data_IF_514179026938
#
_entry.id   IF_514179026938
#
_cell.length_a   1.000
_cell.length_b   1.000
_cell.length_c   1.000
_cell.angle_alpha   90.00
_cell.angle_beta   90.00
_cell.angle_gamma   90.00
#
_symmetry.space_group_name_H-M   'P 1'
#
loop_
_entity.id
_entity.type
_entity.pdbx_description
1 polymer ?
#
# COMPACT_ATOMS: atom_id res chain seq x y z
N UNK A 1 23.14 1.66 -16.06
CA UNK A 1 22.58 0.36 -15.50
C UNK A 1 23.01 0.90 -13.84
N UNK A 2 23.74 1.79 -13.43
CA UNK A 2 24.29 1.73 -11.85
C UNK A 2 23.30 2.63 -11.16
N UNK A 3 22.65 3.46 -11.99
CA UNK A 3 21.74 4.38 -10.96
C UNK A 3 20.64 3.51 -10.43
N UNK A 4 19.96 2.80 -11.44
CA UNK A 4 18.35 2.12 -11.01
C UNK A 4 18.80 0.99 -9.80
N UNK A 5 19.91 0.29 -9.42
CA UNK A 5 20.79 -0.88 -8.64
C UNK A 5 20.39 -0.48 -7.27
N UNK A 6 20.92 0.88 -7.04
CA UNK A 6 21.25 2.24 -5.78
C UNK A 6 19.85 2.52 -5.15
N UNK A 7 19.41 2.72 -5.71
CA UNK A 7 17.19 2.91 -5.72
C UNK A 7 17.25 1.63 -5.30
N UNK A 8 16.71 0.73 -5.59
CA UNK A 8 16.30 -0.37 -5.19
C UNK A 8 17.08 -1.24 -4.36
N UNK A 9 17.97 -0.66 -3.56
CA UNK A 9 19.33 -1.28 -2.49
C UNK A 9 18.51 -0.32 -1.48
N UNK A 10 18.43 1.05 -1.66
CA UNK A 10 18.28 1.83 -0.44
C UNK A 10 17.02 1.63 -0.20
N UNK A 11 15.36 1.90 -0.93
CA UNK A 11 14.39 1.28 -0.85
C UNK A 11 13.89 -0.05 -0.02
N UNK A 12 15.21 -1.10 0.22
CA UNK A 12 15.16 -2.44 0.05
C UNK A 12 15.60 -2.28 1.88
N UNK A 13 16.81 -1.85 1.98
CA UNK A 13 17.36 -1.45 3.34
C UNK A 13 16.16 -0.69 4.30
N UNK A 14 15.56 0.46 3.90
CA UNK A 14 14.41 1.00 4.65
C UNK A 14 13.27 0.28 4.70
N UNK A 15 12.78 -0.75 3.85
CA UNK A 15 11.94 -1.69 4.12
C UNK A 15 12.01 -2.92 5.24
N UNK A 16 13.31 -2.88 5.91
CA UNK A 16 13.66 -3.92 6.39
C UNK A 16 13.22 -3.98 8.09
N UNK A 17 12.90 -3.06 8.29
CA UNK A 17 12.79 -2.46 9.66
C UNK A 17 11.93 -1.94 10.65
N UNK A 18 10.98 -2.33 9.96
CA UNK A 18 9.55 -1.28 10.80
C UNK A 18 8.46 -1.13 9.87
N UNK A 19 7.23 -2.06 9.98
CA UNK A 19 6.33 -2.13 9.55
C UNK A 19 5.52 -0.21 9.25
N UNK A 20 5.63 0.12 10.22
CA UNK A 20 5.53 1.68 10.38
C UNK A 20 6.17 2.44 9.01
N UNK A 21 7.57 1.79 8.92
CA UNK A 21 7.99 3.16 7.96
C UNK A 21 7.45 2.37 6.28
N UNK A 22 7.05 1.53 6.03
CA UNK A 22 6.47 0.60 5.14
C UNK A 22 5.36 1.18 4.85
N UNK A 23 4.38 1.15 5.68
CA UNK A 23 3.14 2.08 5.96
C UNK A 23 2.98 3.34 5.45
N UNK A 24 3.87 4.23 5.59
CA UNK A 24 4.30 5.50 5.89
C UNK A 24 4.81 5.81 4.51
N UNK A 25 5.54 4.79 3.98
CA UNK A 25 6.27 5.37 2.51
C UNK A 25 5.18 4.87 1.25
N UNK A 26 4.83 3.59 1.64
CA UNK A 26 3.62 3.61 0.40
C UNK A 26 2.48 4.58 0.82
N UNK A 27 1.68 4.78 1.73
CA UNK A 27 1.22 6.15 1.88
C UNK A 27 1.41 7.90 0.89
N UNK A 28 2.76 7.78 0.93
CA UNK A 28 3.48 9.01 0.87
C UNK A 28 3.99 8.64 -0.20
N UNK A 29 4.05 7.63 -0.85
CA UNK A 29 4.32 7.22 -2.46
C UNK A 29 3.32 7.96 -3.18
N UNK A 30 2.16 6.84 -2.78
CA UNK A 30 0.86 6.39 -3.18
C UNK A 30 -0.07 7.96 -3.55
N UNK A 31 0.39 8.78 -2.51
CA UNK A 31 -0.52 10.13 -2.06
C UNK A 31 0.68 11.31 -3.34
N UNK A 32 1.74 10.85 -2.81
CA UNK A 32 2.90 12.08 -3.88
C UNK A 32 2.50 11.30 -5.54
N UNK A 33 2.56 10.38 -5.91
CA UNK A 33 1.76 9.76 -7.06
C UNK A 33 0.87 10.91 -7.64
N UNK A 34 -0.01 10.28 -6.78
CA UNK A 34 -1.78 11.12 -7.12
C UNK A 34 -1.89 12.53 -7.45
N UNK A 35 -0.65 13.18 -6.67
CA UNK A 35 -0.87 14.56 -6.77
C UNK A 35 -0.36 14.96 -8.21
N UNK A 36 1.32 14.60 -8.56
CA UNK A 36 1.34 14.36 -9.86
C UNK A 36 0.88 13.76 -10.85
N UNK A 37 0.21 12.84 -10.66
CA UNK A 37 -0.82 12.71 -12.03
C UNK A 37 -1.39 13.41 -12.19
N UNK A 38 -1.93 14.31 -11.29
CA UNK A 38 -3.37 15.12 -11.34
C UNK A 38 -2.67 15.97 -12.03
N UNK A 39 -1.92 16.85 -11.54
CA UNK A 39 -0.97 17.99 -11.93
C UNK A 39 -0.31 17.53 -13.30
N UNK A 40 0.03 17.07 -13.56
CA UNK A 40 0.17 16.06 -15.28
C UNK A 40 -1.01 16.48 -15.95
N UNK A 41 -2.28 15.34 -15.87
CA UNK A 41 -2.96 15.48 -16.60
C UNK A 41 -3.81 16.61 -16.83
N UNK A 42 -3.43 17.88 -15.20
CA UNK A 42 -4.19 19.30 -15.65
C UNK A 42 -3.62 19.80 -16.50
N UNK A 43 -2.17 19.90 -16.16
CA UNK A 43 -1.59 20.79 -17.17
C UNK A 43 -0.95 20.42 -18.63
N UNK A 44 -1.22 18.78 -18.96
CA UNK A 44 -1.19 18.58 -20.48
C UNK A 44 -2.45 18.70 -21.00
N UNK A 45 -3.31 18.41 -20.23
CA UNK A 45 -4.93 18.09 -21.44
C UNK A 45 -5.99 19.18 -21.34
N UNK A 46 -5.87 19.87 -19.81
CA UNK A 46 -6.61 21.02 -19.61
C UNK A 46 -6.83 22.07 -20.58
N UNK A 47 -5.50 22.60 -21.38
CA UNK A 47 -5.55 23.82 -21.89
C UNK A 47 -6.20 23.21 -22.87
N UNK A 48 -5.89 22.12 -23.80
CA UNK A 48 -6.50 21.22 -25.05
C UNK A 48 -8.28 20.92 -24.72
N UNK A 49 -8.61 21.00 -23.31
CA UNK A 49 -10.06 20.22 -23.10
C UNK A 49 -10.72 21.97 -23.48
N UNK A 50 -9.89 23.27 -22.95
CA UNK A 50 -10.78 24.08 -22.45
C UNK A 50 -10.86 24.76 -24.07
N UNK A 51 -9.88 24.67 -25.01
CA UNK A 51 -9.69 24.76 -26.27
C UNK A 51 -10.83 24.51 -27.19
N UNK A 52 -10.99 23.24 -26.93
CA UNK A 52 -11.64 22.06 -27.49
C UNK A 52 -13.20 22.23 -27.29
N UNK A 53 -13.75 22.59 -26.05
CA UNK A 53 -15.13 23.53 -25.63
C UNK A 53 -14.96 24.76 -26.42
N UNK A 54 -14.37 25.60 -26.41
CA UNK A 54 -14.29 26.98 -26.91
C UNK A 54 -14.51 26.60 -28.79
N UNK A 55 -13.97 25.68 -28.49
CA UNK A 55 -14.33 25.58 -30.40
C UNK A 55 -16.00 24.97 -31.15
N UNK A 56 -16.13 24.00 -29.92
CA UNK A 56 -17.56 24.34 -30.04
C UNK A 56 -18.58 24.76 -29.84
N UNK A 57 -18.17 26.07 -28.56
CA UNK A 57 -18.92 26.92 -28.51
C UNK A 57 -19.13 28.39 -29.60
N UNK A 58 -17.96 28.12 -30.57
CA UNK A 58 -18.37 29.29 -31.52
C UNK A 58 -18.30 28.81 -32.38
N UNK A 59 -18.90 27.77 -32.96
CA UNK A 59 -19.38 26.35 -33.72
C UNK A 59 -21.18 26.68 -33.52
N UNK A 60 -21.57 26.21 -31.81
CA UNK A 60 -23.10 26.50 -31.62
C UNK A 60 -23.36 27.92 -31.91
N UNK A 61 -22.41 29.11 -32.09
CA UNK A 61 -22.94 30.53 -31.63
C UNK A 61 -22.89 30.60 -33.45
N UNK A 62 -22.14 29.81 -33.99
CA UNK A 62 -21.90 30.19 -35.93
C UNK A 62 -23.16 29.65 -36.05
N UNK A 63 -23.94 28.67 -35.53
CA UNK A 63 -25.05 27.50 -35.95
C UNK A 63 -26.29 28.87 -35.88
N UNK A 64 -26.30 29.46 -34.59
CA UNK A 64 -27.86 30.10 -34.43
C UNK A 64 -27.64 31.39 -35.08
N UNK A 65 -26.68 32.22 -34.97
CA UNK A 65 -26.05 33.47 -35.72
C UNK A 65 -26.94 33.41 -37.28
N UNK A 66 -26.38 32.21 -38.02
CA UNK A 66 -26.49 31.89 -39.26
C UNK A 66 -27.43 31.63 -39.56
N UNK A 67 -28.10 30.67 -38.98
CA UNK A 67 -29.85 30.51 -38.66
C UNK A 67 -30.98 31.91 -38.75
N UNK A 68 -30.31 32.74 -37.94
CA UNK A 68 -31.28 34.19 -37.63
C UNK A 68 -30.85 35.02 -38.69
N UNK A 69 -29.73 35.17 -39.07
CA UNK A 69 -29.32 35.81 -40.40
C UNK A 69 -30.10 34.98 -41.72
N UNK A 70 -30.04 34.18 -41.88
CA UNK A 70 -30.95 33.51 -43.23
C UNK A 70 -32.49 33.93 -42.29
N UNK A 71 -33.04 34.04 -41.71
CA UNK A 71 -34.55 34.49 -41.23
C UNK A 71 -34.50 35.95 -41.26
N UNK A 72 -33.33 36.45 -41.42
CA UNK A 72 -34.01 38.10 -41.19
C UNK A 72 -33.81 38.53 -40.12
N UNK A 73 -34.10 37.51 -38.97
CA UNK A 73 -34.79 38.36 -37.46
C UNK A 73 -33.72 38.57 -36.61
N UNK A 74 -32.01 38.72 -37.10
CA UNK A 74 -30.85 39.22 -36.51
C UNK A 74 -30.48 40.49 -36.29
N UNK A 75 -31.82 41.02 -36.47
CA UNK A 75 -31.73 42.74 -35.65
C UNK A 75 -32.81 42.92 -35.28
N UNK A 76 -33.67 41.92 -34.65
CA UNK A 76 -35.36 41.49 -33.82
C UNK A 76 -34.73 41.63 -32.25
N UNK A 77 -35.53 42.48 -31.89
CA UNK A 77 -35.32 43.16 -30.25
C UNK A 77 -35.31 41.19 -29.72
N UNK A 78 -36.25 40.43 -29.89
CA UNK A 78 -36.23 38.85 -29.55
C UNK A 78 -34.67 38.92 -29.73
N UNK A 79 -33.71 38.61 -30.53
CA UNK A 79 -32.89 38.37 -30.90
C UNK A 79 -31.76 38.82 -29.87
N UNK A 80 -32.04 40.39 -29.59
CA UNK A 80 -30.95 40.79 -29.06
C UNK A 80 -30.80 40.21 -27.78
N UNK A 81 -31.73 39.47 -26.90
CA UNK A 81 -31.46 38.96 -25.51
C UNK A 81 -30.55 37.13 -25.58
N UNK A 82 -30.97 36.49 -26.86
CA UNK A 82 -30.47 35.89 -27.36
C UNK A 82 -28.86 35.74 -27.50
N UNK A 83 -28.25 36.55 -28.72
CA UNK A 83 -27.36 37.21 -28.76
C UNK A 83 -26.14 37.78 -27.86
N UNK A 84 -26.92 38.78 -26.67
CA UNK A 84 -26.36 38.86 -26.13
C UNK A 84 -26.09 37.46 -24.71
N UNK A 85 -26.43 36.67 -24.62
CA UNK A 85 -26.81 35.89 -23.85
C UNK A 85 -25.20 34.66 -24.62
N UNK A 86 -25.65 34.70 -26.08
CA UNK A 86 -24.47 33.53 -26.31
C UNK A 86 -22.86 34.14 -26.30
N UNK A 87 -22.56 35.45 -26.31
CA UNK A 87 -21.76 36.29 -26.14
C UNK A 87 -21.17 36.47 -25.05
N UNK A 88 -22.33 36.52 -23.93
CA UNK A 88 -21.42 36.32 -22.09
C UNK A 88 -21.22 35.32 -21.98
N UNK A 89 -22.21 33.71 -22.18
CA UNK A 89 -21.85 33.04 -21.29
C UNK A 89 -20.55 32.54 -21.89
N UNK A 90 -20.07 32.55 -23.26
CA UNK A 90 -18.91 31.69 -24.00
C UNK A 90 -17.84 32.95 -23.96
N UNK A 91 -18.16 33.82 -23.48
CA UNK A 91 -16.89 35.17 -23.91
C UNK A 91 -16.54 35.21 -25.00
N UNK A 92 -17.41 35.46 -25.86
CA UNK A 92 -17.15 35.37 -27.18
C UNK A 92 -17.34 37.32 -27.83
N UNK A 93 -16.79 37.85 -28.30
CA UNK A 93 -16.88 38.75 -29.35
C UNK A 93 -17.14 38.71 -30.50
N UNK A 94 -17.96 39.24 -31.19
CA UNK A 94 -19.00 39.11 -32.34
C UNK A 94 -18.82 40.31 -32.79
N UNK A 95 -18.97 40.02 -34.53
CA UNK A 95 -19.36 41.25 -35.37
C UNK A 95 -20.31 40.36 -36.57
N UNK A 96 -21.05 41.10 -37.30
CA UNK A 96 -21.93 40.71 -38.05
C UNK A 96 -21.99 41.61 -39.26
N UNK A 97 -21.45 41.73 -40.19
CA UNK A 97 -21.95 42.75 -41.28
C UNK A 97 -22.41 42.53 -42.27
N UNK A 98 -23.65 43.17 -42.77
CA UNK A 98 -24.87 43.17 -43.66
C UNK A 98 -24.34 43.37 -44.60
N UNK A 99 -23.87 42.85 -45.67
CA UNK A 99 -23.32 43.02 -47.26
C UNK A 99 -24.48 44.10 -47.94
N UNK A 100 -26.12 43.93 -47.61
CA UNK A 100 -26.61 44.43 -48.05
C UNK A 100 -27.20 45.81 -47.87
N UNK A 101 -27.55 45.37 -46.19
CA UNK A 101 -27.65 47.02 -45.18
C UNK A 101 -26.66 47.64 -45.13
N UNK A 102 -25.60 47.48 -45.21
CA UNK A 102 -24.94 47.96 -44.48
C UNK A 102 -24.41 47.63 -43.16
N UNK A 103 -25.72 47.00 -42.39
CA UNK A 103 -25.86 47.48 -40.43
C UNK A 103 -24.42 46.47 -39.90
N UNK A 104 -23.69 46.65 -38.93
CA UNK A 104 -23.33 46.25 -38.41
C UNK A 104 -24.23 45.40 -36.80
N UNK A 105 -24.30 43.78 -36.94
CA UNK A 105 -24.50 43.65 -35.00
C UNK A 105 -23.41 43.59 -34.60
N UNK A 106 -23.27 43.72 -33.47
CA UNK A 106 -22.36 43.49 -32.67
C UNK A 106 -22.54 43.50 -30.98
N UNK A 107 -21.77 42.63 -30.02
CA UNK A 107 -21.55 42.43 -28.89
C UNK A 107 -20.78 43.48 -28.11
N UNK A 108 -19.77 44.44 -29.08
CA UNK A 108 -19.18 45.30 -28.16
C UNK A 108 -19.38 46.88 -28.67
N UNK A 109 -19.00 47.59 -27.69
CA UNK A 109 -19.18 48.84 -27.73
C UNK A 109 -18.41 49.65 -29.09
N UNK A 110 -17.22 49.25 -28.80
CA UNK A 110 -16.07 49.73 -29.89
C UNK A 110 -15.80 48.44 -30.69
N UNK A 111 -16.29 48.75 -32.31
CA UNK A 111 -16.34 47.70 -33.16
C UNK A 111 -15.49 48.08 -34.09
N UNK A 112 -14.69 48.98 -33.90
CA UNK A 112 -13.77 49.31 -34.98
C UNK A 112 -12.43 48.39 -34.84
N UNK A 113 -12.19 48.08 -33.82
CA UNK A 113 -11.12 47.15 -33.72
C UNK A 113 -11.42 45.49 -34.53
N UNK A 114 -12.62 44.87 -33.59
CA UNK A 114 -13.48 43.52 -34.82
C UNK A 114 -13.47 44.00 -36.10
N UNK A 115 -13.57 45.13 -36.46
CA UNK A 115 -14.28 45.43 -37.71
C UNK A 115 -12.43 45.50 -38.83
N UNK A 116 -12.00 46.15 -38.09
CA UNK A 116 -10.60 46.06 -38.70
C UNK A 116 -10.20 44.82 -38.67
N UNK A 117 -10.01 43.96 -38.38
CA UNK A 117 -9.79 42.51 -37.90
C UNK A 117 -9.82 42.07 -38.97
N UNK A 118 -11.46 42.02 -39.14
CA UNK A 118 -12.14 40.79 -40.38
C UNK A 118 -11.78 41.85 -41.64
N UNK A 119 -11.69 43.12 -41.57
CA UNK A 119 -11.28 43.82 -43.20
C UNK A 119 -9.85 42.77 -43.40
N UNK A 120 -8.56 42.96 -42.16
CA UNK A 120 -7.35 42.62 -42.37
C UNK A 120 -7.70 40.93 -42.76
N UNK A 121 -8.52 40.14 -42.58
CA UNK A 121 -8.82 38.97 -42.65
C UNK A 121 -9.27 38.79 -44.04
N UNK A 122 -10.11 39.53 -44.66
CA UNK A 122 -10.27 39.74 -46.25
C UNK A 122 -9.44 39.57 -46.69
N UNK A 123 -8.97 40.52 -46.62
CA UNK A 123 -7.69 41.21 -47.59
C UNK A 123 -6.41 40.32 -47.20
N UNK A 124 -6.66 39.33 -46.61
CA UNK A 124 -5.43 38.28 -46.15
C UNK A 124 -4.26 38.99 -45.84
N UNK A 125 -3.88 40.15 -45.32
CA UNK A 125 -2.73 40.99 -45.06
C UNK A 125 -1.75 40.72 -44.46
N UNK A 126 -1.99 39.53 -43.10
CA UNK A 126 -1.29 39.07 -42.43
C UNK A 126 -1.21 37.49 -42.21
N UNK A 127 -1.31 36.89 -43.29
CA UNK A 127 -0.82 35.27 -43.15
C UNK A 127 0.04 34.63 -42.61
N UNK A 128 0.92 35.65 -42.62
CA UNK A 128 2.30 35.13 -41.71
C UNK A 128 2.39 34.85 -40.18
N UNK A 129 1.12 35.87 -39.66
CA UNK A 129 0.76 35.69 -37.68
C UNK A 129 -0.24 34.45 -37.49
N UNK A 130 -0.82 33.49 -38.37
CA UNK A 130 -1.09 32.53 -37.64
C UNK A 130 -0.69 32.02 -36.78
N UNK A 131 -0.60 31.53 -35.88
CA UNK A 131 -0.07 30.84 -34.74
C UNK A 131 -0.15 28.97 -35.24
N UNK A 132 -1.72 29.04 -35.50
CA UNK A 132 -2.21 27.73 -35.34
C UNK A 132 -3.57 27.60 -36.30
N UNK A 133 -3.74 27.17 -36.87
CA UNK A 133 -5.16 26.35 -38.05
C UNK A 133 -5.93 25.44 -36.60
N UNK A 134 -7.38 26.06 -36.23
CA UNK A 134 -7.96 24.80 -35.39
C UNK A 134 -8.89 24.12 -36.26
N UNK A 135 -9.62 25.01 -37.43
CA UNK A 135 -10.27 24.35 -38.93
C UNK A 135 -10.29 25.30 -39.91
N UNK A 136 -10.61 24.69 -40.83
CA UNK A 136 -10.66 25.12 -42.00
C UNK A 136 -11.75 24.72 -42.73
N UNK A 137 -13.73 25.47 -43.42
CA UNK A 137 -14.51 24.80 -43.90
C UNK A 137 -14.32 25.73 -45.31
N UNK A 138 -15.55 25.57 -45.84
CA UNK A 138 -16.07 26.62 -46.89
C UNK A 138 -16.64 27.58 -46.52
N UNK A 139 -17.17 27.86 -45.45
CA UNK A 139 -17.66 28.86 -45.04
C UNK A 139 -16.76 29.71 -43.80
N UNK A 140 -16.04 29.60 -43.22
CA UNK A 140 -15.25 29.90 -42.25
C UNK A 140 -14.16 28.86 -42.33
N UNK A 141 -13.05 29.66 -41.22
CA UNK A 141 -11.71 29.59 -41.05
C UNK A 141 -11.52 30.19 -39.37
N UNK A 142 -11.08 29.16 -38.95
CA UNK A 142 -10.73 29.01 -37.30
C UNK A 142 -9.09 28.84 -37.32
N UNK A 143 -8.41 30.09 -36.46
CA UNK A 143 -7.23 30.19 -36.21
C UNK A 143 -7.31 31.08 -34.89
N UNK A 144 -5.39 30.09 -34.42
CA UNK A 144 -5.14 31.17 -33.03
C UNK A 144 -4.01 32.45 -33.59
N UNK A 145 -4.16 33.73 -33.33
CA UNK A 145 -3.57 35.11 -33.83
C UNK A 145 -3.02 35.64 -32.42
N UNK A 146 -1.98 35.81 -32.52
CA UNK A 146 -1.26 37.17 -31.35
C UNK A 146 -1.55 38.33 -31.84
N UNK A 147 -2.17 39.14 -31.43
CA UNK A 147 -2.82 40.10 -31.53
C UNK A 147 -1.45 41.38 -31.47
N UNK A 148 -0.43 41.77 -32.06
CA UNK A 148 0.41 42.43 -32.12
C UNK A 148 0.14 43.64 -31.12
N UNK A 149 -1.05 44.31 -31.01
CA UNK A 149 -1.31 45.43 -30.31
C UNK A 149 -1.62 45.11 -28.59
N UNK A 150 -2.52 43.71 -28.58
CA UNK A 150 -2.47 43.74 -27.14
C UNK A 150 -1.06 42.68 -26.51
N UNK A 151 -0.64 41.82 -27.37
CA UNK A 151 0.01 40.76 -27.07
C UNK A 151 -0.20 39.94 -26.77
N UNK A 152 -1.71 40.18 -26.43
CA UNK A 152 -2.60 38.57 -26.67
C UNK A 152 -2.90 37.93 -27.37
N UNK A 153 -3.21 36.27 -27.06
CA UNK A 153 -3.56 35.74 -28.31
C UNK A 153 -4.95 35.04 -28.04
N UNK A 154 -5.88 35.43 -29.00
CA UNK A 154 -6.97 35.08 -29.47
C UNK A 154 -7.24 33.95 -30.30
N UNK A 155 -8.45 33.24 -30.63
CA UNK A 155 -9.23 32.53 -31.41
C UNK A 155 -10.14 32.82 -31.71
N UNK A 156 -9.74 33.24 -32.98
CA UNK A 156 -10.81 34.15 -34.00
C UNK A 156 -11.02 32.72 -34.79
N UNK A 157 -12.80 32.89 -35.31
CA UNK A 157 -13.46 32.40 -36.30
C UNK A 157 -14.54 33.46 -37.24
N UNK A 158 -14.00 33.61 -37.93
CA UNK A 158 -14.06 34.54 -39.48
C UNK A 158 -14.81 33.69 -40.65
N UNK A 159 -15.16 34.30 -41.49
CA UNK A 159 -16.05 33.82 -42.51
C UNK A 159 -17.45 34.39 -43.18
N UNK A 160 -17.84 33.15 -44.18
CA UNK A 160 -19.55 33.97 -44.56
C UNK A 160 -20.56 33.46 -44.26
N UNK A 161 -21.52 34.01 -43.79
CA UNK A 161 -22.68 33.29 -43.81
C UNK A 161 -23.54 32.58 -44.57
N UNK A 162 -24.65 32.08 -44.80
CA UNK A 162 -24.69 31.70 -45.96
C UNK A 162 -25.96 32.81 -46.67
N UNK A 163 -26.07 33.48 -46.59
CA UNK A 163 -27.08 34.36 -46.64
C UNK A 163 -26.09 35.47 -47.41
N UNK A 164 -24.66 35.64 -47.33
CA UNK A 164 -23.30 36.42 -48.03
C UNK A 164 -23.07 37.62 -46.73
N UNK A 165 -23.43 37.55 -45.61
CA UNK A 165 -22.75 38.31 -44.41
C UNK A 165 -21.77 37.56 -43.67
N UNK A 166 -20.71 38.78 -43.57
CA UNK A 166 -19.58 38.81 -43.03
C UNK A 166 -19.83 38.36 -41.93
N UNK A 167 -18.50 37.38 -40.80
CA UNK A 167 -18.61 37.52 -39.33
C UNK A 167 -16.97 37.41 -39.02
N UNK A 168 -17.14 38.00 -37.88
CA UNK A 168 -15.76 37.50 -36.98
C UNK A 168 -16.52 37.40 -35.65
N UNK A 169 -16.03 35.94 -35.26
CA UNK A 169 -16.07 35.58 -33.69
C UNK A 169 -14.52 35.56 -32.98
N UNK A 170 -14.10 36.32 -32.19
CA UNK A 170 -13.29 36.96 -31.18
C UNK A 170 -13.09 36.13 -29.41
N UNK A 171 -12.05 35.40 -29.32
CA UNK A 171 -12.46 35.12 -27.64
C UNK A 171 -10.93 34.95 -27.05
N UNK A 172 -10.71 36.03 -26.21
CA UNK A 172 -9.20 35.72 -25.55
C UNK A 172 -8.96 33.88 -25.18
N UNK A 173 -7.41 33.67 -25.65
CA UNK A 173 -7.27 33.10 -25.13
C UNK A 173 -6.54 32.94 -23.74
N UNK A 174 -5.77 33.96 -23.26
CA UNK A 174 -5.51 34.34 -21.74
C UNK A 174 -6.63 34.31 -20.80
N UNK A 175 -7.78 34.40 -20.98
CA UNK A 175 -8.62 33.89 -20.30
C UNK A 175 -9.00 32.51 -20.07
N UNK A 176 -8.42 31.52 -20.88
CA UNK A 176 -8.31 30.01 -20.83
C UNK A 176 -6.84 30.08 -20.05
N UNK A 177 -6.01 30.57 -20.37
CA UNK A 177 -4.64 30.03 -19.58
C UNK A 177 -4.45 30.68 -17.88
N UNK A 178 -5.42 31.96 -17.74
CA UNK A 178 -6.04 32.46 -16.33
C UNK A 178 -6.24 30.89 -15.46
N UNK A 179 -7.77 30.45 -16.14
CA UNK A 179 -8.56 29.85 -15.86
C UNK A 179 -7.65 28.47 -15.45
N UNK A 180 -6.55 27.95 -15.63
CA UNK A 180 -5.96 27.06 -16.32
C UNK A 180 -4.85 27.14 -14.88
N UNK A 181 -3.98 28.19 -14.83
CA UNK A 181 -3.49 28.85 -14.06
C UNK A 181 -4.00 28.68 -12.43
N UNK A 182 -5.54 29.37 -12.50
CA UNK A 182 -6.14 29.20 -10.76
C UNK A 182 -6.14 27.98 -10.77
N UNK A 183 -6.81 26.88 -11.82
CA UNK A 183 -7.20 25.72 -11.59
C UNK A 183 -5.65 24.73 -10.74
N UNK A 184 -4.77 25.29 -11.72
CA UNK A 184 -3.22 24.46 -10.94
C UNK A 184 -2.59 25.43 -9.45
N UNK A 185 -3.30 26.56 -9.39
CA UNK A 185 -3.04 27.03 -8.20
C UNK A 185 -4.06 26.30 -7.29
N UNK A 186 -5.05 26.27 -7.41
CA UNK A 186 -5.82 25.48 -6.42
C UNK A 186 -5.84 24.10 -6.37
N UNK A 187 -5.17 23.34 -6.98
CA UNK A 187 -4.99 22.25 -6.73
C UNK A 187 -3.55 22.09 -6.24
N UNK A 188 -2.78 22.97 -5.85
CA UNK A 188 -1.24 22.87 -5.27
C UNK A 188 -2.01 22.75 -3.70
N UNK A 189 -2.80 23.78 -3.83
CA UNK A 189 -3.57 24.32 -1.96
C UNK A 189 -4.14 22.83 -1.22
N UNK A 190 -4.89 22.09 -2.60
CA UNK A 190 -5.78 21.11 -1.80
C UNK A 190 -4.58 19.88 -1.73
N UNK A 191 -4.16 19.91 -2.60
CA UNK A 191 -2.51 18.82 -2.68
C UNK A 191 -1.82 18.88 -1.27
N UNK A 192 -1.63 20.26 -1.16
CA UNK A 192 -0.57 20.05 0.41
C UNK A 192 -1.43 20.28 1.22
N UNK A 193 -3.08 20.62 1.26
CA UNK A 193 -4.03 20.14 2.34
C UNK A 193 -4.15 18.49 2.70
N UNK A 194 -4.10 17.72 1.75
CA UNK A 194 -4.37 16.35 1.38
C UNK A 194 -2.79 15.63 2.03
N UNK A 195 -1.57 16.02 1.72
CA UNK A 195 -0.33 15.81 2.15
C UNK A 195 -0.57 15.94 3.70
N UNK A 196 -0.68 17.14 4.49
CA UNK A 196 -0.73 17.29 5.76
C UNK A 196 -1.90 16.13 6.76
N UNK A 197 -3.49 16.07 5.95
CA UNK A 197 -4.27 15.02 6.09
C UNK A 197 -3.90 13.50 6.45
N UNK A 198 -3.35 13.30 5.33
CA UNK A 198 -2.47 11.95 5.06
C UNK A 198 -1.41 11.59 6.09
N UNK A 199 -0.55 12.52 6.68
CA UNK A 199 0.48 12.81 7.60
C UNK A 199 -0.16 12.32 8.88
N UNK A 200 -1.38 12.83 8.73
CA UNK A 200 -2.01 12.93 10.04
C UNK A 200 -2.79 11.04 10.50
N UNK A 201 -3.35 11.00 9.53
CA UNK A 201 -3.89 9.44 9.68
C UNK A 201 -2.76 8.55 9.73
N UNK A 202 -1.10 8.50 8.72
CA UNK A 202 -0.56 7.29 9.19
C UNK A 202 -0.36 7.36 10.36
N UNK A 203 0.20 8.62 11.45
CA UNK A 203 0.49 9.04 12.94
C UNK A 203 -0.41 8.19 13.54
N UNK A 204 -2.23 8.30 13.34
CA UNK A 204 -2.98 7.55 14.11
C UNK A 204 -3.32 5.94 13.65
N UNK A 205 -2.73 5.68 12.03
CA UNK A 205 -2.95 4.46 11.93
C UNK A 205 -1.49 3.64 12.62
N UNK A 206 -0.58 4.24 12.34
CA UNK A 206 1.05 3.81 13.63
C UNK A 206 0.44 3.72 14.68
N UNK A 207 -0.35 4.75 15.52
CA UNK A 207 -0.35 4.26 17.00
C UNK A 207 -1.52 2.99 17.09
N UNK A 208 -2.64 2.93 16.68
CA UNK A 208 -4.06 2.42 16.63
C UNK A 208 -3.20 0.71 16.05
N UNK A 209 -2.87 0.36 14.99
CA UNK A 209 -2.43 -0.59 14.77
C UNK A 209 -0.85 -1.15 14.69
N UNK A 210 0.13 -0.57 14.69
CA UNK A 210 1.59 -0.46 14.06
C UNK A 210 1.80 -1.25 15.71
N UNK A 211 1.61 -0.10 16.68
CA UNK A 211 2.17 -0.29 18.12
C UNK A 211 1.89 -1.38 18.85
N UNK A 212 0.39 -1.64 18.95
CA UNK A 212 -0.20 -3.24 19.31
C UNK A 212 0.53 -4.53 18.85
N UNK A 213 0.70 -4.47 17.37
CA UNK A 213 1.31 -5.60 16.90
C UNK A 213 2.88 -5.85 16.78
N UNK A 214 3.41 -4.57 17.56
CA UNK A 214 5.12 -4.86 17.41
C UNK A 214 4.73 -5.17 19.43
N UNK A 215 3.90 -4.80 19.82
CA UNK A 215 4.23 -5.44 21.04
C UNK A 215 3.86 -6.80 20.96
N UNK A 216 2.53 -7.17 20.66
CA UNK A 216 2.65 -8.57 20.17
C UNK A 216 3.29 -9.67 19.88
N UNK A 217 4.07 -8.67 18.77
CA UNK A 217 5.44 -9.42 18.37
C UNK A 217 6.94 -9.81 19.92
N UNK A 218 6.66 -9.03 20.31
CA UNK A 218 7.80 -8.70 21.51
C UNK A 218 7.41 -9.90 22.54
N UNK A 219 5.63 -9.79 23.13
CA UNK A 219 5.38 -10.69 24.06
C UNK A 219 5.82 -12.36 23.20
N UNK A 220 5.49 -12.44 22.03
CA UNK A 220 5.99 -13.96 20.97
C UNK A 220 7.31 -14.37 20.98
N UNK A 221 8.06 -13.05 21.15
CA UNK A 221 9.91 -13.47 20.83
C UNK A 221 10.41 -13.63 22.33
N UNK A 222 9.37 -13.00 23.64
CA UNK A 222 9.59 -13.33 24.81
C UNK A 222 9.37 -14.97 25.36
N UNK A 223 8.17 -15.28 24.81
CA UNK A 223 7.74 -16.75 24.92
C UNK A 223 8.60 -17.71 24.31
N UNK A 224 9.17 -17.41 23.42
CA UNK A 224 10.19 -18.29 22.56
C UNK A 224 11.28 -18.38 23.53
N UNK A 225 11.70 -17.57 24.36
CA UNK A 225 12.79 -17.86 25.53
C UNK A 225 11.86 -18.57 27.11
N UNK A 226 10.80 -18.98 27.00
CA UNK A 226 10.11 -19.68 27.68
C UNK A 226 9.29 -18.71 29.09
N UNK A 227 9.84 -17.25 28.72
CA UNK A 227 9.79 -16.21 29.30
C UNK A 227 7.70 -15.64 28.94
N UNK A 228 7.16 -16.55 29.99
CA UNK A 228 5.25 -16.19 30.00
C UNK A 228 5.07 -14.96 31.02
N UNK A 229 5.72 -13.89 31.49
CA UNK A 229 5.09 -13.34 32.69
C UNK A 229 4.48 -12.03 31.15
N UNK A 230 4.99 -12.02 30.32
CA UNK A 230 5.02 -10.72 29.49
C UNK A 230 3.40 -10.80 28.99
N UNK A 231 2.17 -10.14 29.31
CA UNK A 231 1.16 -10.58 28.96
C UNK A 231 0.47 -9.06 27.96
N UNK A 232 -0.33 -9.28 27.35
CA UNK A 232 -0.97 -7.83 25.96
C UNK A 232 -2.06 -7.77 26.75
N UNK A 233 -1.62 -6.21 27.24
CA UNK A 233 -2.61 -4.96 28.34
C UNK A 233 -3.70 -4.34 27.74
N UNK A 234 -3.41 -4.16 25.99
CA UNK A 234 -4.81 -3.50 25.11
C UNK A 234 -5.97 -4.04 25.32
N UNK A 235 -6.45 -3.04 25.48
CA UNK A 235 -8.14 -3.06 25.98
C UNK A 235 -8.94 -2.46 24.66
N UNK A 236 -8.63 -2.63 23.79
CA UNK A 236 -9.39 -2.33 22.60
C UNK A 236 -10.32 -3.13 21.59
N UNK A 237 -11.67 -2.69 21.11
CA UNK A 237 -12.41 -3.36 21.12
C UNK A 237 -12.04 -4.16 19.46
N UNK A 238 -10.68 -4.71 19.01
CA UNK A 238 -10.19 -4.84 17.40
C UNK A 238 -10.00 -5.37 17.68
N UNK A 239 -9.60 -6.60 16.74
CA UNK A 239 -9.10 -7.95 15.95
C UNK A 239 -7.60 -8.37 16.89
N UNK A 240 -7.12 -6.87 17.03
CA UNK A 240 -6.10 -6.64 17.23
C UNK A 240 -6.06 -7.24 19.10
N UNK A 241 -6.75 -6.61 19.55
CA UNK A 241 -6.97 -7.05 21.02
C UNK A 241 -7.77 -8.52 21.07
N UNK A 242 -8.47 -8.99 20.45
CA UNK A 242 -8.61 -10.72 20.50
C UNK A 242 -7.55 -11.10 20.09
N UNK A 243 -6.77 -11.09 19.61
CA UNK A 243 -5.34 -11.54 19.24
C UNK A 243 -4.54 -11.78 20.01
N UNK A 244 -4.37 -10.78 20.91
CA UNK A 244 -3.70 -10.38 21.68
C UNK A 244 -4.34 -10.80 23.41
N UNK A 245 -5.41 -11.42 23.45
CA UNK A 245 -6.06 -11.86 24.59
C UNK A 245 -5.95 -13.72 24.23
N UNK A 246 -5.88 -14.14 22.75
CA UNK A 246 -5.65 -15.40 22.84
C UNK A 246 -3.77 -16.08 23.41
N UNK A 247 -3.23 -14.63 22.43
CA UNK A 247 -2.01 -14.77 22.91
C UNK A 247 -1.64 -15.12 24.75
N UNK A 248 -2.62 -14.13 25.30
CA UNK A 248 -2.04 -14.61 26.82
C UNK A 248 -2.76 -15.60 27.07
N UNK A 249 -3.75 -16.08 26.69
CA UNK A 249 -4.50 -17.48 26.81
C UNK A 249 -3.53 -19.16 26.24
N UNK A 250 -3.07 -18.88 25.19
CA UNK A 250 -1.64 -19.37 24.61
C UNK A 250 -0.71 -19.41 26.06
N UNK A 251 0.00 -18.35 26.26
CA UNK A 251 0.92 -18.12 27.31
C UNK A 251 0.99 -19.02 28.37
N UNK A 252 -0.23 -18.71 28.62
CA UNK A 252 -1.00 -19.96 30.18
C UNK A 252 -0.71 -20.88 29.91
N UNK A 253 -1.57 -21.61 28.86
CA UNK A 253 -1.84 -22.86 28.89
C UNK A 253 -0.46 -23.29 28.03
N UNK A 254 0.76 -22.72 27.58
CA UNK A 254 1.95 -23.44 27.66
C UNK A 254 3.12 -23.54 29.04
N UNK A 255 2.91 -22.49 29.92
CA UNK A 255 3.05 -22.17 31.17
C UNK A 255 3.05 -23.26 31.80
N UNK A 256 1.65 -23.72 32.25
CA UNK A 256 0.92 -24.84 32.57
C UNK A 256 1.66 -26.46 32.20
N UNK A 257 1.50 -26.90 30.72
CA UNK A 257 1.97 -27.79 30.48
C UNK A 257 3.47 -28.25 30.30
N UNK A 258 4.49 -26.56 30.40
CA UNK A 258 6.12 -27.20 30.98
C UNK A 258 5.96 -27.02 32.11
N UNK A 259 5.49 -26.55 32.85
CA UNK A 259 5.36 -27.38 34.66
C UNK A 259 5.24 -28.20 34.88
N UNK A 260 4.24 -29.05 34.30
CA UNK A 260 3.66 -30.32 34.52
C UNK A 260 4.40 -31.32 33.40
N UNK A 261 5.38 -31.00 32.81
CA UNK A 261 6.15 -31.58 32.03
C UNK A 261 7.54 -31.95 32.77
N UNK A 262 8.26 -31.01 33.27
CA UNK A 262 8.87 -30.68 34.48
C UNK A 262 8.63 -31.83 35.52
N UNK A 263 7.61 -31.57 36.63
CA UNK A 263 6.82 -32.22 37.55
C UNK A 263 7.27 -33.61 37.10
N UNK A 264 6.80 -34.00 35.89
CA UNK A 264 6.62 -35.47 35.41
C UNK A 264 7.96 -35.48 35.27
N UNK A 265 8.65 -35.39 34.57
CA UNK A 265 10.15 -35.11 34.50
C UNK A 265 11.35 -35.49 35.87
N UNK A 266 11.05 -34.56 36.54
CA UNK A 266 12.24 -34.82 37.85
C UNK A 266 11.29 -36.30 38.49
N UNK A 267 9.77 -36.75 38.25
CA UNK A 267 9.10 -37.73 38.99
C UNK A 267 9.90 -39.20 38.54
N UNK A 268 9.97 -39.00 36.93
CA UNK A 268 10.90 -40.09 36.62
C UNK A 268 11.99 -40.34 37.14
N UNK A 269 13.00 -39.65 37.21
CA UNK A 269 14.29 -39.58 37.79
C UNK A 269 14.48 -39.71 38.57
N UNK A 270 13.11 -39.55 39.76
CA UNK A 270 13.56 -40.26 41.18
C UNK A 270 13.54 -41.64 40.70
N UNK A 271 12.29 -41.98 40.10
CA UNK A 271 11.61 -43.61 40.11
C UNK A 271 13.08 -44.16 39.23
N UNK A 272 14.01 -43.73 38.86
CA UNK A 272 14.78 -44.36 38.00
C UNK A 272 16.10 -44.62 38.90
N UNK A 273 16.27 -43.42 39.35
CA UNK A 273 17.46 -43.16 40.80
C UNK A 273 17.09 -44.68 41.58
N UNK A 274 15.79 -44.83 42.07
CA UNK A 274 14.92 -45.66 43.04
C UNK A 274 15.86 -47.24 42.40
N UNK A 275 15.03 -47.50 41.03
CA UNK A 275 14.98 -48.29 40.77
C UNK A 275 16.70 -49.15 39.90
N UNK A 276 17.26 -47.96 40.04
CA UNK A 276 18.82 -48.22 40.36
C UNK A 276 19.79 -48.71 41.50
N UNK A 277 18.89 -48.12 42.48
CA UNK A 277 19.24 -48.63 43.76
C UNK A 277 19.05 -49.97 44.11
N UNK A 278 17.69 -50.38 43.68
CA UNK A 278 17.37 -51.56 43.62
C UNK A 278 17.55 -52.61 43.11
N UNK A 279 18.40 -52.52 41.63
CA UNK A 279 19.17 -53.22 41.08
C UNK A 279 20.62 -53.27 41.18
N UNK A 280 20.73 -52.63 42.27
CA UNK A 280 22.80 -52.53 42.71
C UNK A 280 22.35 -53.51 43.78
N UNK A 281 21.17 -52.60 45.08
CA UNK A 281 21.49 -54.04 46.15
C UNK A 281 21.33 -55.41 45.22
N UNK A 282 20.23 -56.06 44.62
CA UNK A 282 19.56 -57.37 44.15
C UNK A 282 21.33 -58.35 43.70
N UNK A 283 21.97 -56.84 42.37
CA UNK A 283 23.40 -57.86 42.30
C UNK A 283 24.17 -57.81 43.76
N UNK A 284 24.25 -57.05 44.39
CA UNK A 284 25.18 -57.20 46.06
C UNK A 284 24.49 -58.44 46.62
N UNK A 285 23.33 -58.14 46.54
CA UNK A 285 22.59 -59.71 47.43
C UNK A 285 23.37 -61.11 46.63
N UNK A 286 23.10 -60.95 45.25
CA UNK A 286 23.38 -62.42 44.37
C UNK A 286 24.40 -62.81 44.47
N UNK A 287 25.58 -61.29 44.71
CA UNK A 287 27.22 -62.03 44.51
C UNK A 287 27.26 -62.43 45.50
N UNK A 288 26.74 -61.82 46.93
CA UNK A 288 26.93 -61.78 48.56
C UNK A 288 26.70 -63.84 48.63
N UNK A 289 25.48 -63.56 47.86
CA UNK A 289 24.77 -65.04 48.44
C UNK A 289 25.53 -66.20 47.74
N UNK A 290 26.25 -66.02 46.05
CA UNK A 290 27.29 -66.79 45.48
C UNK A 290 28.54 -67.15 46.32
N UNK A 291 28.93 -65.92 46.96
CA UNK A 291 30.20 -66.17 47.23
C UNK A 291 29.99 -67.25 48.60
N UNK A 292 28.90 -66.84 49.52
CA UNK A 292 28.93 -67.58 50.96
C UNK A 292 27.89 -69.08 50.71
N UNK A 293 27.60 -69.12 49.31
CA UNK A 293 27.80 -70.54 49.00
C UNK A 293 28.32 -71.45 48.25
N UNK A 294 29.50 -70.82 47.73
CA UNK A 294 30.51 -71.22 47.47
C UNK A 294 31.24 -71.98 47.85
N UNK A 295 31.36 -71.42 49.29
CA UNK A 295 32.60 -72.34 50.62
C UNK A 295 31.99 -73.47 50.87
N UNK A 296 30.68 -73.65 51.69
CA UNK A 296 30.20 -74.82 51.83
C UNK A 296 30.33 -76.08 51.21
N UNK A 297 29.70 -75.70 49.98
CA UNK A 297 29.63 -76.27 49.02
C UNK A 297 31.11 -76.97 48.40
N UNK A 298 32.18 -75.91 48.70
CA UNK A 298 33.24 -76.56 47.85
C UNK A 298 33.95 -77.34 49.08
N UNK A 299 33.11 -77.40 50.27
CA UNK A 299 33.78 -78.20 51.81
C UNK A 299 33.27 -79.43 51.73
N UNK A 300 32.26 -79.90 51.14
CA UNK A 300 31.08 -80.54 51.39
C UNK A 300 31.65 -81.31 49.84
N UNK A 301 31.94 -81.11 48.79
CA UNK A 301 32.48 -81.81 47.81
C UNK A 301 33.92 -82.14 48.02
N UNK A 302 34.78 -81.39 48.64
CA UNK A 302 36.06 -81.91 49.14
C UNK A 302 36.74 -82.84 49.85
N UNK A 303 35.45 -82.77 50.71
CA UNK A 303 34.60 -83.88 52.02
C UNK A 303 34.59 -85.23 51.07
N UNK A 304 33.29 -84.86 50.67
CA UNK A 304 32.86 -86.58 49.62
C UNK A 304 34.08 -86.36 48.61
N UNK A 305 34.66 -86.24 48.22
CA UNK A 305 35.98 -86.45 47.33
C UNK A 305 37.05 -87.35 48.24
N UNK A 306 37.37 -86.70 49.13
CA UNK A 306 38.19 -87.56 49.99
C UNK A 306 37.52 -88.97 50.82
N UNK A 307 36.20 -89.24 51.06
CA UNK A 307 35.47 -89.78 51.22
C UNK A 307 35.50 -91.22 50.17
N UNK A 308 35.41 -90.61 48.82
CA UNK A 308 35.06 -91.17 47.63
C UNK A 308 36.62 -92.18 47.32
N UNK A 309 37.55 -91.22 47.43
CA UNK A 309 39.40 -91.50 47.16
C UNK A 309 39.85 -92.77 48.01
N UNK A 310 39.54 -92.68 49.48
CA UNK A 310 39.85 -93.07 50.62
C UNK A 310 40.91 -92.58 50.87
N UNK A 311 41.23 -91.80 51.42
CA UNK A 311 42.40 -91.56 51.44
C UNK A 311 42.76 -91.16 52.91
N UNK A 312 41.54 -91.29 53.74
CA UNK A 312 41.44 -92.00 55.31
C UNK A 312 40.63 -93.34 55.20
N UNK A 313 41.33 -94.69 55.44
CA UNK A 313 40.27 -95.57 55.75
C UNK A 313 40.02 -96.02 56.91
N UNK A 314 40.32 -95.51 58.35
CA UNK A 314 40.20 -95.15 59.76
C UNK A 314 38.72 -95.51 59.44
N UNK A 315 37.81 -95.65 60.72
CA UNK A 315 36.47 -95.60 61.07
C UNK A 315 36.09 -93.94 61.07
N UNK A 316 37.14 -93.17 61.99
CA UNK A 316 37.17 -92.21 62.96
C UNK A 316 37.46 -91.24 61.85
N UNK A 317 38.22 -91.09 61.24
CA UNK A 317 38.19 -90.16 59.65
C UNK A 317 37.07 -89.92 59.04
N UNK A 318 36.44 -91.19 58.34
CA UNK A 318 35.27 -91.64 57.80
C UNK A 318 33.98 -90.76 58.55
N UNK A 319 33.78 -90.70 59.98
CA UNK A 319 32.89 -90.25 60.64
C UNK A 319 32.67 -88.65 60.66
N UNK A 320 34.18 -88.12 61.00
CA UNK A 320 34.47 -86.81 60.54
C UNK A 320 34.09 -85.99 59.31
N UNK A 321 34.87 -86.87 58.45
CA UNK A 321 34.23 -86.68 57.28
C UNK A 321 32.64 -86.00 56.77
N UNK A 322 31.84 -87.19 57.51
CA UNK A 322 30.30 -87.18 57.10
C UNK A 322 29.76 -86.37 58.33
N UNK A 323 30.30 -85.88 59.38
CA UNK A 323 29.72 -84.82 60.04
C UNK A 323 29.90 -83.50 59.58
N UNK A 324 31.18 -82.77 58.82
CA UNK A 324 31.47 -82.02 58.63
C UNK A 324 30.33 -81.48 57.37
N UNK A 325 30.09 -82.82 56.22
CA UNK A 325 29.44 -82.74 55.35
C UNK A 325 27.87 -82.41 55.70
N UNK A 326 27.67 -82.73 56.91
CA UNK A 326 25.93 -82.78 57.63
C UNK A 326 25.79 -81.57 58.11
N UNK A 327 26.74 -80.97 58.68
CA UNK A 327 27.04 -79.45 59.40
C UNK A 327 26.87 -78.02 58.49
N UNK A 328 27.88 -78.76 57.52
CA UNK A 328 27.77 -77.88 56.14
C UNK A 328 26.45 -77.73 55.70
N UNK A 329 26.02 -78.78 55.05
CA UNK A 329 24.81 -79.09 54.35
C UNK A 329 23.43 -78.34 55.32
N UNK A 330 23.42 -78.12 57.23
CA UNK A 330 22.50 -77.64 57.49
C UNK A 330 22.81 -76.72 58.37
N UNK A 331 23.89 -76.10 57.73
CA UNK A 331 23.89 -74.53 57.54
C UNK A 331 23.07 -73.62 56.63
#
# INVERSE_FOLDING_TARGET
NKFHTKAGGMVREVMKYSIRRQFAFVFGLLMAGTILLCWFINNTFLEKYYLNNKKKAMLSAYDIINEASNEGTINAEDFDIEFQQICGKNNINIIVLDTQTRTIKTSVNDYEVLSRQLLDYLFKKNEAQYDRVLAKEENYEMYIELDMRTRFEYVDMWGVLDNGNLFLFRSPLESIRESVALANRFLAYVGTGAAIFSALIILLVSRKITEPIMELTRISERMKHLDFDAKYMGNSRTEISLLGQNINELSEALESTISELKSANNELKRDIERKNEVDEMRKDFLSNVSHELKTPIALIQGYAEGLKEGINDDAESREFYCEVIMDEASK
#
